data_IF_693450871359
#
_entry.id   IF_693450871359
#
_cell.length_a   1.000
_cell.length_b   1.000
_cell.length_c   1.000
_cell.angle_alpha   90.00
_cell.angle_beta   90.00
_cell.angle_gamma   90.00
#
_symmetry.space_group_name_H-M   'P 1'
#
loop_
_entity.id
_entity.type
_entity.pdbx_description
1 polymer ?
#
# COMPACT_ATOMS: atom_id res chain seq x y z
N UNK A 1 -29.69 -5.67 5.47
CA UNK A 1 -29.44 -4.51 5.82
C UNK A 1 -27.75 -4.78 6.32
N UNK A 2 -26.80 -3.87 6.00
CA UNK A 2 -25.92 -3.74 6.46
C UNK A 2 -25.75 -3.28 7.97
N UNK A 3 -24.83 -4.39 8.60
CA UNK A 3 -24.60 -3.82 10.52
C UNK A 3 -23.37 -2.73 10.12
N UNK A 4 -22.67 -2.03 9.20
CA UNK A 4 -21.76 -0.96 9.27
C UNK A 4 -21.72 -0.05 9.52
N UNK A 5 -21.80 0.81 10.47
CA UNK A 5 -21.98 1.86 10.92
C UNK A 5 -20.83 2.82 10.26
N UNK A 6 -21.03 4.14 11.24
CA UNK A 6 -19.23 5.03 10.84
C UNK A 6 -19.72 5.73 9.92
N UNK A 7 -18.55 6.96 9.70
CA UNK A 7 -18.21 7.35 7.99
C UNK A 7 -16.91 6.89 7.36
N UNK A 8 -17.83 6.54 5.93
CA UNK A 8 -16.27 6.24 4.93
C UNK A 8 -14.95 7.28 5.54
N UNK A 9 -13.73 6.56 5.64
CA UNK A 9 -12.75 6.98 5.97
C UNK A 9 -12.21 8.19 4.43
N UNK A 10 -12.59 7.74 3.56
CA UNK A 10 -12.97 9.16 2.40
C UNK A 10 -13.32 10.39 2.69
N UNK A 11 -14.81 10.06 3.59
CA UNK A 11 -15.62 11.57 3.54
C UNK A 11 -14.94 11.97 4.88
N UNK A 12 -14.29 11.23 5.91
CA UNK A 12 -13.67 11.98 7.21
C UNK A 12 -12.31 12.43 6.91
N UNK A 13 -11.42 11.99 5.73
CA UNK A 13 -10.30 12.43 5.01
C UNK A 13 -9.99 13.68 3.98
N UNK A 14 -11.41 13.75 3.59
CA UNK A 14 -11.61 15.16 2.78
C UNK A 14 -11.93 15.96 3.43
N UNK A 15 -12.52 15.86 5.15
CA UNK A 15 -13.06 17.34 5.76
C UNK A 15 -14.32 17.34 5.30
N UNK A 16 -15.37 16.57 4.49
CA UNK A 16 -16.75 16.63 4.04
C UNK A 16 -17.79 15.99 5.33
N UNK A 17 -16.85 16.05 6.47
CA UNK A 17 -17.91 15.43 7.57
C UNK A 17 -17.78 16.17 8.66
N UNK A 18 -18.87 16.64 9.05
CA UNK A 18 -18.79 17.62 10.54
C UNK A 18 -18.14 17.28 12.00
N UNK A 19 -17.51 16.21 11.72
CA UNK A 19 -16.36 16.23 12.68
C UNK A 19 -15.12 17.31 12.51
N UNK A 20 -15.21 17.57 11.33
CA UNK A 20 -14.11 18.63 11.22
C UNK A 20 -12.54 18.21 11.26
N UNK A 21 -11.47 18.87 11.83
CA UNK A 21 -10.08 18.35 11.92
C UNK A 21 -9.36 17.52 13.02
N UNK A 22 -10.76 17.50 13.76
CA UNK A 22 -10.75 15.89 14.57
C UNK A 22 -10.96 14.35 14.41
N UNK A 23 -11.55 14.62 13.16
CA UNK A 23 -12.50 13.22 12.77
C UNK A 23 -11.47 12.94 11.44
N UNK A 24 -10.67 13.87 10.94
CA UNK A 24 -9.72 13.60 9.86
C UNK A 24 -8.47 12.90 10.85
N UNK A 25 -8.30 13.67 11.42
CA UNK A 25 -6.90 12.90 12.23
C UNK A 25 -7.16 12.05 12.78
N UNK A 26 -8.34 11.83 13.48
CA UNK A 26 -8.71 9.96 14.10
C UNK A 26 -8.71 8.96 12.44
N UNK A 27 -9.24 9.76 11.66
CA UNK A 27 -9.49 8.67 10.50
C UNK A 27 -8.16 8.55 9.70
N UNK A 28 -7.00 9.25 9.59
CA UNK A 28 -5.72 9.33 9.29
C UNK A 28 -4.80 8.56 10.54
N UNK A 29 -5.18 8.52 11.62
CA UNK A 29 -4.94 7.61 12.22
C UNK A 29 -5.25 5.74 11.91
N UNK A 30 -6.30 5.94 11.78
CA UNK A 30 -7.06 4.34 11.34
C UNK A 30 -6.49 4.20 9.90
N UNK A 31 -6.42 4.67 9.31
CA UNK A 31 -5.82 4.27 8.31
C UNK A 31 -4.20 3.73 7.80
N UNK A 32 -3.59 4.68 8.61
CA UNK A 32 -2.16 4.30 8.84
C UNK A 32 -1.85 3.11 10.20
N UNK A 33 -2.48 3.15 10.93
CA UNK A 33 -3.09 1.97 12.33
C UNK A 33 -3.30 0.80 11.77
N UNK A 34 -4.23 0.87 11.05
CA UNK A 34 -5.14 0.16 10.91
C UNK A 34 -5.27 -0.85 9.31
N UNK A 35 -6.06 -0.01 8.59
CA UNK A 35 -6.58 -0.54 7.55
C UNK A 35 -4.88 -0.58 6.05
N UNK A 36 -3.77 0.01 6.62
CA UNK A 36 -2.72 -0.50 5.63
C UNK A 36 -2.29 -1.69 6.45
N UNK A 37 -2.03 -1.57 7.42
CA UNK A 37 -1.54 -2.59 8.13
C UNK A 37 -2.25 -3.79 7.50
N UNK A 38 -3.43 -3.49 8.10
CA UNK A 38 -4.76 -5.16 7.40
C UNK A 38 -4.25 -5.53 5.97
N UNK A 39 -4.10 -4.58 5.00
CA UNK A 39 -3.87 -4.76 3.64
C UNK A 39 -2.54 -5.68 3.77
N UNK A 40 -1.53 -5.36 3.88
CA UNK A 40 -0.27 -5.66 3.96
C UNK A 40 -0.20 -7.71 4.87
N UNK A 41 -1.08 -7.33 5.60
CA UNK A 41 -1.14 -8.67 6.39
C UNK A 41 -1.61 -9.64 5.29
N UNK A 42 -2.53 -9.13 5.00
CA UNK A 42 -3.52 -9.87 3.46
C UNK A 42 -3.17 -10.46 2.65
N UNK A 43 -2.07 -9.29 1.82
CA UNK A 43 -1.27 -9.55 0.67
C UNK A 43 0.11 -10.70 1.21
N UNK A 44 0.63 -10.31 2.32
CA UNK A 44 2.15 -10.95 2.74
C UNK A 44 1.78 -12.52 3.50
N UNK A 45 0.64 -12.50 4.16
CA UNK A 45 0.31 -13.93 4.71
C UNK A 45 -0.58 -14.62 4.15
N UNK A 46 -1.51 -14.03 3.57
CA UNK A 46 -3.01 -14.61 3.29
C UNK A 46 -3.44 -14.52 1.38
N UNK A 47 -2.27 -13.87 1.01
CA UNK A 47 -2.32 -14.28 -0.29
C UNK A 47 -3.09 -15.32 -1.30
N UNK A 48 -1.68 -16.32 -0.77
CA UNK A 48 -2.40 -17.97 -1.26
C UNK A 48 -3.73 -18.89 -0.80
N UNK A 49 -4.20 -18.09 -0.54
CA UNK A 49 -5.18 -18.48 -0.02
C UNK A 49 -7.05 -17.28 -0.04
N UNK A 50 -7.12 -16.91 -1.30
CA UNK A 50 -8.17 -16.05 -1.69
C UNK A 50 -8.96 -14.82 -0.98
N UNK A 51 -7.98 -14.37 -0.25
CA UNK A 51 -8.73 -13.54 0.83
C UNK A 51 -7.47 -12.09 0.99
N UNK A 52 -6.55 -12.01 0.07
CA UNK A 52 -6.23 -10.86 -0.34
C UNK A 52 -7.06 -10.21 -0.59
N UNK A 53 -7.13 -8.61 -0.16
CA UNK A 53 -8.25 -7.85 -0.85
C UNK A 53 -6.95 -6.89 -1.45
N UNK A 54 -7.00 -6.35 -2.43
CA UNK A 54 -6.66 -5.38 -3.40
C UNK A 54 -6.89 -4.09 -3.76
N UNK A 55 -7.91 -3.74 -2.87
CA UNK A 55 -8.95 -2.45 -3.13
C UNK A 55 -8.59 -1.62 -2.38
N UNK A 56 -7.29 -1.03 -1.94
CA UNK A 56 -7.10 0.37 -0.87
C UNK A 56 -7.48 1.37 -0.85
N UNK A 57 -8.86 1.77 -1.63
CA UNK A 57 -9.75 2.75 -1.89
C UNK A 57 -10.39 3.26 0.00
N UNK A 58 -9.82 3.99 0.83
CA UNK A 58 -10.25 4.57 1.52
C UNK A 58 -11.87 4.58 1.80
N UNK A 59 -12.59 5.07 0.58
CA UNK A 59 -14.21 4.46 0.38
C UNK A 59 -15.25 3.23 1.15
N UNK A 60 -13.76 2.00 1.07
CA UNK A 60 -14.05 0.73 1.36
C UNK A 60 -13.88 0.64 2.71
N UNK A 61 -13.62 1.57 3.51
CA UNK A 61 -13.57 1.40 4.95
C UNK A 61 -14.23 2.58 6.05
N UNK A 62 -15.25 2.02 6.65
CA UNK A 62 -15.87 2.67 7.48
C UNK A 62 -15.32 2.42 8.58
N UNK A 63 -14.81 3.72 9.45
CA UNK A 63 -15.06 4.38 10.95
C UNK A 63 -16.07 4.19 11.72
N UNK A 64 -16.34 3.11 12.99
CA UNK A 64 -17.47 3.50 13.74
C UNK A 64 -16.54 4.15 15.07
N UNK A 65 -16.48 5.48 15.42
CA UNK A 65 -15.84 5.46 16.77
C UNK A 65 -16.48 5.28 17.78
N UNK A 66 -18.27 4.99 17.90
CA UNK A 66 -18.29 4.69 19.00
C UNK A 66 -18.35 2.96 19.37
N UNK A 67 -18.35 2.27 18.40
CA UNK A 67 -18.33 0.82 18.58
C UNK A 67 -16.48 0.56 18.51
N UNK A 68 -15.46 1.34 18.20
CA UNK A 68 -14.06 1.13 17.74
C UNK A 68 -14.18 0.16 17.02
N UNK A 69 -15.11 0.21 15.88
CA UNK A 69 -14.94 -0.84 14.66
C UNK A 69 -14.74 -0.33 13.44
N UNK A 70 -13.05 -0.82 12.59
CA UNK A 70 -12.85 -0.16 11.31
C UNK A 70 -13.86 -1.43 10.44
N UNK A 71 -15.37 -0.99 9.69
CA UNK A 71 -15.58 -2.21 8.83
C UNK A 71 -14.97 -1.78 7.46
N UNK A 72 -14.72 -3.18 6.74
CA UNK A 72 -14.45 -3.14 5.39
C UNK A 72 -15.85 -3.66 4.51
N UNK A 73 -15.83 -2.80 3.53
CA UNK A 73 -17.26 -3.00 3.19
C UNK A 73 -17.68 -3.58 1.46
N UNK A 74 -16.61 -3.58 1.00
CA UNK A 74 -16.11 -4.12 -0.32
C UNK A 74 -15.06 -5.48 0.04
N UNK A 75 -15.20 -6.58 -0.46
CA UNK A 75 -14.51 -7.76 -0.88
C UNK A 75 -14.42 -7.95 -2.40
N UNK A 76 -14.88 -7.61 -3.25
CA UNK A 76 -14.92 -7.52 -4.57
C UNK A 76 -14.13 -7.72 -5.36
N UNK A 77 -12.94 -6.71 -5.00
CA UNK A 77 -11.50 -6.96 -5.29
C UNK A 77 -9.84 -8.04 -4.58
N UNK A 78 -10.62 -9.26 -4.99
CA UNK A 78 -9.29 -10.17 -4.20
C UNK A 78 -8.06 -10.82 -5.18
N UNK A 79 -7.12 -10.79 -5.13
CA UNK A 79 -6.07 -11.98 -5.32
C UNK A 79 -5.60 -13.26 -4.81
N UNK A 80 -5.50 -14.63 -5.83
CA UNK A 80 -4.98 -15.51 -5.23
C UNK A 80 -3.25 -15.50 -5.71
N UNK A 81 -2.51 -15.15 -5.43
CA UNK A 81 -1.19 -15.43 -5.82
C UNK A 81 -0.26 -17.11 -5.68
N UNK A 82 0.40 -17.46 -6.31
CA UNK A 82 1.21 -18.59 -5.94
C UNK A 82 1.51 -18.76 -4.55
N UNK A 83 2.75 -19.32 -4.22
CA UNK A 83 3.58 -19.43 -3.09
C UNK A 83 4.51 -18.29 -3.40
N UNK A 84 4.73 -18.57 -4.71
CA UNK A 84 6.32 -18.33 -5.19
C UNK A 84 6.38 -16.58 -5.56
N UNK A 85 5.27 -16.36 -5.60
CA UNK A 85 4.28 -14.63 -5.76
C UNK A 85 4.46 -14.06 -4.67
N UNK A 86 3.80 -14.62 -3.57
CA UNK A 86 4.11 -14.33 -2.56
C UNK A 86 4.95 -14.42 -1.69
N UNK A 87 5.90 -15.53 -1.50
CA UNK A 87 7.26 -14.86 -1.00
C UNK A 87 8.20 -14.30 -1.82
N UNK A 88 8.18 -13.34 -3.49
CA UNK A 88 8.95 -12.74 -3.88
C UNK A 88 8.40 -11.67 -3.16
N UNK A 89 6.77 -11.45 -3.15
CA UNK A 89 6.87 -10.21 -2.45
C UNK A 89 7.31 -9.59 -1.14
N UNK A 90 7.11 -10.76 -0.33
CA UNK A 90 7.59 -11.06 0.89
C UNK A 90 9.36 -10.27 1.17
N UNK A 91 10.14 -10.94 0.07
CA UNK A 91 11.10 -10.37 -0.22
C UNK A 91 11.64 -9.06 -0.60
N UNK A 92 10.53 -8.57 -1.50
CA UNK A 92 10.88 -7.26 -2.41
C UNK A 92 10.54 -6.16 -0.47
N UNK A 93 9.17 -6.68 -0.14
CA UNK A 93 9.54 -5.78 0.91
C UNK A 93 10.29 -5.81 2.28
N UNK A 94 10.83 -7.13 2.37
CA UNK A 94 12.12 -6.53 3.45
C UNK A 94 13.73 -6.30 2.62
N UNK A 95 13.81 -6.50 1.21
CA UNK A 95 14.82 -5.75 0.90
C UNK A 95 14.83 -4.29 0.86
N UNK A 96 13.71 -3.86 0.53
CA UNK A 96 13.34 -2.42 0.86
C UNK A 96 13.22 -1.37 1.55
N UNK A 97 12.94 -2.49 3.14
CA UNK A 97 12.80 -2.03 4.33
C UNK A 97 13.69 -2.42 4.89
N UNK A 98 15.30 -3.23 4.26
CA UNK A 98 16.42 -3.28 4.61
C UNK A 98 17.81 -2.36 3.84
N UNK A 99 16.89 -1.61 3.40
CA UNK A 99 17.65 -0.71 2.06
C UNK A 99 18.92 -1.12 1.35
N UNK A 100 18.13 -2.51 0.68
CA UNK A 100 19.27 -3.05 0.07
C UNK A 100 19.61 -2.78 -0.95
N UNK A 101 20.75 -3.10 -1.96
CA UNK A 101 21.05 -2.95 -2.91
C UNK A 101 19.92 -2.96 -4.03
N UNK A 102 20.14 -2.10 -5.45
CA UNK A 102 18.97 -2.28 -6.26
C UNK A 102 18.87 -2.87 -7.24
N UNK A 103 20.13 -3.60 -7.32
CA UNK A 103 20.09 -4.96 -8.37
C UNK A 103 19.23 -6.32 -7.46
N UNK A 104 19.42 -6.64 -6.40
CA UNK A 104 19.06 -7.44 -5.38
C UNK A 104 17.20 -7.10 -5.45
N UNK A 105 16.98 -5.62 -5.65
CA UNK A 105 15.57 -5.30 -5.75
C UNK A 105 14.88 -5.60 -7.15
N UNK A 106 15.69 -5.37 -8.00
CA UNK A 106 14.97 -5.56 -9.33
C UNK A 106 14.90 -7.05 -9.54
N UNK A 107 15.82 -7.66 -9.24
CA UNK A 107 15.89 -9.33 -9.38
C UNK A 107 14.89 -10.00 -8.54
N UNK A 108 14.57 -9.50 -7.59
CA UNK A 108 13.14 -9.98 -6.98
C UNK A 108 12.11 -9.27 -7.39
N UNK A 109 11.65 -8.22 -8.05
CA UNK A 109 11.16 -7.52 -8.97
C UNK A 109 10.38 -8.51 -10.23
N UNK A 110 11.26 -9.10 -10.90
CA UNK A 110 11.35 -9.87 -11.62
C UNK A 110 10.63 -11.29 -11.60
N UNK A 111 11.63 -11.65 -10.01
CA UNK A 111 10.71 -12.68 -9.64
C UNK A 111 9.37 -12.89 -9.10
N UNK A 112 8.98 -11.61 -9.08
CA UNK A 112 7.71 -11.20 -8.37
C UNK A 112 6.72 -11.17 -9.62
N UNK A 113 7.78 -10.27 -10.61
CA UNK A 113 6.18 -11.13 -12.41
C UNK A 113 6.44 -9.36 -12.71
N UNK A 114 7.13 -8.68 -12.67
CA UNK A 114 7.38 -7.07 -13.26
C UNK A 114 8.83 -7.39 -14.59
N UNK A 115 8.22 -6.93 -15.76
CA UNK A 115 9.71 -7.06 -16.44
C UNK A 115 10.05 -5.90 -16.65
N UNK A 116 11.11 -5.45 -16.95
CA UNK A 116 11.69 -4.02 -17.26
C UNK A 116 13.16 -4.19 -17.67
N UNK A 117 13.51 -3.32 -19.08
CA UNK A 117 14.66 -3.39 -19.34
C UNK A 117 15.31 -2.97 -18.07
N UNK A 118 15.48 -1.83 -17.59
CA UNK A 118 16.12 -1.32 -16.58
C UNK A 118 16.52 -1.79 -14.93
N UNK A 119 17.03 -2.67 -14.47
CA UNK A 119 17.10 -3.07 -13.30
C UNK A 119 17.11 -1.74 -12.21
N UNK A 120 17.98 -0.79 -12.68
CA UNK A 120 18.15 0.80 -11.75
C UNK A 120 16.56 1.14 -12.00
N UNK A 121 16.36 1.48 -12.80
CA UNK A 121 14.53 1.92 -12.70
C UNK A 121 13.79 1.11 -12.30
N UNK A 122 13.51 0.19 -12.73
CA UNK A 122 12.76 -0.81 -11.84
C UNK A 122 12.89 -0.84 -10.52
N UNK A 123 14.20 -1.35 -9.91
CA UNK A 123 14.23 -0.66 -8.06
C UNK A 123 13.72 0.68 -7.69
N UNK A 124 14.41 1.25 -8.61
CA UNK A 124 13.67 2.96 -7.94
C UNK A 124 12.03 2.93 -7.92
N UNK A 125 11.24 3.00 -8.56
CA UNK A 125 10.25 2.83 -8.78
C UNK A 125 9.87 1.71 -7.67
N UNK A 126 9.84 0.09 -7.74
CA UNK A 126 9.51 -0.18 -6.22
C UNK A 126 10.01 0.31 -5.17
N UNK A 127 11.05 1.22 -4.73
CA UNK A 127 11.58 2.40 -3.81
C UNK A 127 10.45 3.02 -3.70
N UNK A 128 10.16 3.91 -4.64
CA UNK A 128 8.86 4.61 -5.24
C UNK A 128 7.67 4.44 -4.36
N UNK A 129 7.11 3.25 -4.59
CA UNK A 129 6.10 2.72 -4.41
C UNK A 129 6.14 2.22 -2.74
N UNK A 130 7.20 1.73 -2.62
CA UNK A 130 7.15 0.86 -1.03
C UNK A 130 7.35 2.24 0.47
N UNK A 131 7.83 3.08 -0.48
CA UNK A 131 8.46 4.38 0.84
C UNK A 131 8.06 5.71 -0.13
N UNK A 132 7.30 5.97 0.54
CA UNK A 132 6.91 7.28 0.34
C UNK A 132 8.17 8.06 1.52
N UNK A 133 8.73 9.08 0.66
CA UNK A 133 9.62 9.99 1.20
C UNK A 133 9.18 11.47 0.19
N UNK A 134 9.34 12.64 0.92
CA UNK A 134 9.21 13.86 0.35
C UNK A 134 10.02 13.80 -0.40
N UNK A 135 10.85 13.51 -0.81
CA UNK A 135 12.05 13.43 -2.16
C UNK A 135 11.64 12.37 -2.88
N UNK A 136 10.80 11.61 -3.26
CA UNK A 136 10.65 10.61 -3.92
C UNK A 136 9.04 10.70 -4.28
N UNK A 137 8.20 11.44 -5.46
CA UNK A 137 7.08 11.79 -5.99
C UNK A 137 6.42 10.24 -6.40
N UNK A 138 6.04 9.71 -5.24
CA UNK A 138 5.40 8.13 -5.45
C UNK A 138 4.24 8.77 -7.02
N UNK A 139 3.47 9.36 -6.83
CA UNK A 139 2.77 9.89 -8.21
C UNK A 139 3.32 10.27 -9.45
N UNK A 140 4.54 10.67 -9.41
CA UNK A 140 5.09 11.08 -10.74
C UNK A 140 6.15 9.53 -11.06
N UNK A 141 6.44 8.70 -9.98
CA UNK A 141 6.94 7.05 -10.31
C UNK A 141 5.61 6.34 -10.82
N UNK A 142 4.58 6.17 -10.37
CA UNK A 142 3.75 5.41 -10.98
C UNK A 142 2.59 6.16 -11.91
N UNK A 143 2.48 7.48 -11.88
CA UNK A 143 2.10 8.03 -13.36
C UNK A 143 3.26 8.14 -14.53
N UNK A 144 4.17 8.13 -14.21
CA UNK A 144 5.46 7.75 -15.31
C UNK A 144 5.46 6.43 -15.61
N UNK A 145 5.33 5.17 -14.32
CA UNK A 145 5.05 3.74 -14.83
C UNK A 145 4.08 3.56 -15.73
N UNK A 146 2.98 4.54 -15.32
CA UNK A 146 1.71 4.34 -16.25
C UNK A 146 1.68 5.20 -17.64
N UNK A 147 2.82 6.12 -17.93
CA UNK A 147 2.97 6.31 -18.68
C UNK A 147 3.67 6.40 -19.66
N UNK A 148 4.48 5.67 -19.03
CA UNK A 148 5.66 5.07 -19.87
C UNK A 148 5.92 3.69 -20.11
N UNK A 149 4.71 2.41 -20.50
CA UNK A 149 4.48 1.55 -20.64
C UNK A 149 5.10 0.07 -19.43
N UNK A 150 5.16 0.47 -18.28
CA UNK A 150 6.00 -0.11 -17.52
C UNK A 150 4.77 -1.34 -17.13
N UNK A 151 3.76 -0.74 -17.04
CA UNK A 151 2.66 -1.68 -16.49
C UNK A 151 2.41 -2.61 -17.37
N UNK A 152 2.67 -2.69 -19.06
CA UNK A 152 2.22 -3.35 -19.56
C UNK A 152 3.03 -4.70 -20.05
N UNK A 153 4.31 -4.96 -19.43
CA UNK A 153 4.98 -6.02 -18.97
C UNK A 153 5.13 -6.34 -17.75
N UNK A 154 3.71 -6.37 -16.94
CA UNK A 154 3.59 -6.83 -15.79
C UNK A 154 2.40 -8.19 -15.93
N UNK A 155 3.01 -9.56 -15.09
CA UNK A 155 2.34 -10.58 -15.15
C UNK A 155 0.72 -10.50 -14.78
N UNK A 156 -0.20 -10.89 -15.90
CA UNK A 156 -1.95 -10.34 -15.35
C UNK A 156 -1.67 -10.84 -13.46
N UNK A 157 -1.36 -11.80 -13.12
CA UNK A 157 -2.07 -12.28 -11.81
C UNK A 157 -1.26 -11.32 -10.60
N UNK A 158 -0.35 -10.59 -11.24
CA UNK A 158 0.23 -9.47 -9.95
C UNK A 158 -0.69 -7.96 -10.19
N UNK A 159 -0.84 -7.94 -11.72
CA UNK A 159 -1.64 -6.67 -12.00
C UNK A 159 -2.22 -5.63 -10.79
N UNK A 160 -3.01 -6.68 -9.93
CA UNK A 160 -3.78 -5.76 -9.14
C UNK A 160 -3.30 -5.86 -7.82
N UNK A 161 -2.59 -6.23 -7.46
CA UNK A 161 -1.33 -6.02 -6.46
C UNK A 161 -0.48 -5.08 -6.92
N UNK A 162 0.24 -4.87 -7.82
CA UNK A 162 0.85 -3.27 -8.02
C UNK A 162 0.12 -2.21 -8.25
N UNK A 163 -0.73 -2.38 -8.57
CA UNK A 163 -1.83 -1.25 -8.64
C UNK A 163 -2.38 -0.64 -6.87
N UNK A 164 -2.82 -1.74 -6.31
CA UNK A 164 -2.67 -1.52 -4.73
C UNK A 164 -1.19 -1.26 -4.01
N UNK A 165 -0.88 -1.71 -4.02
CA UNK A 165 0.78 -0.88 -3.45
C UNK A 165 1.13 0.40 -4.25
N UNK A 166 0.68 0.89 -5.69
CA UNK A 166 0.69 2.37 -5.90
C UNK A 166 -0.21 3.10 -5.34
N UNK A 167 -1.36 2.71 -5.53
CA UNK A 167 -2.21 3.69 -4.14
C UNK A 167 -1.90 3.70 -3.23
N UNK A 168 -1.90 2.97 -2.63
CA UNK A 168 -1.51 2.88 -0.75
C UNK A 168 0.02 3.92 -0.77
N UNK A 169 1.18 3.81 -1.78
CA UNK A 169 2.28 4.54 -1.55
C UNK A 169 2.06 6.32 -2.03
N UNK A 170 0.84 6.26 -3.13
CA UNK A 170 0.24 7.24 -2.93
C UNK A 170 -0.71 8.06 -1.93
N UNK A 171 -1.55 7.44 -1.34
CA UNK A 171 -2.03 7.91 -0.14
C UNK A 171 -1.33 8.19 0.73
N UNK A 172 -0.04 7.67 1.34
CA UNK A 172 1.03 7.86 2.37
C UNK A 172 1.48 9.07 1.88
N UNK A 173 1.95 9.05 0.47
CA UNK A 173 2.59 9.89 0.46
C UNK A 173 1.78 11.38 0.38
N UNK A 174 0.47 11.44 -0.18
CA UNK A 174 -0.51 12.39 0.15
C UNK A 174 -0.49 13.28 1.23
N UNK A 175 -0.63 11.99 2.20
CA UNK A 175 -0.59 12.49 3.99
C UNK A 175 0.46 12.46 4.73
N UNK A 176 1.79 12.63 3.79
CA UNK A 176 3.16 13.14 4.61
C UNK A 176 3.20 14.47 4.17
N UNK A 177 2.32 15.34 2.69
CA UNK A 177 2.61 16.23 2.32
C UNK A 177 1.67 17.09 2.91
N UNK A 178 0.97 16.59 3.70
CA UNK A 178 -0.40 17.32 4.14
C UNK A 178 0.04 17.91 5.46
N UNK A 179 0.89 16.34 6.24
CA UNK A 179 1.63 16.72 7.62
C UNK A 179 2.86 17.97 7.15
N UNK A 180 3.51 17.71 6.24
CA UNK A 180 4.43 18.51 6.08
C UNK A 180 4.02 20.32 5.75
N UNK A 181 2.91 20.42 5.17
CA UNK A 181 2.73 21.72 4.74
C UNK A 181 1.51 22.37 5.51
N UNK A 182 1.00 21.69 6.48
CA UNK A 182 0.20 21.84 7.67
C UNK A 182 1.16 22.16 8.97
N UNK A 183 2.34 21.00 9.30
CA UNK A 183 3.05 20.89 10.75
C UNK A 183 4.35 21.58 10.28
N UNK A 184 4.86 21.83 9.35
CA UNK A 184 6.66 21.52 8.97
C UNK A 184 7.39 20.56 9.26
N UNK A 185 6.65 19.55 9.35
CA UNK A 185 7.19 18.24 9.91
C UNK A 185 7.38 17.40 8.83
N UNK A 186 8.52 16.97 8.69
CA UNK A 186 8.59 15.55 6.99
C UNK A 186 8.89 14.71 8.45
N UNK A 187 7.83 13.66 8.05
CA UNK A 187 7.74 12.40 8.96
C UNK A 187 7.62 11.26 7.64
N UNK A 188 8.77 10.66 7.41
CA UNK A 188 8.87 9.09 6.73
C UNK A 188 7.81 8.31 6.68
N UNK A 189 6.80 7.99 6.83
CA UNK A 189 5.59 6.85 6.44
C UNK A 189 6.05 5.88 4.81
N UNK A 190 7.07 4.41 5.58
CA UNK A 190 6.90 3.21 4.59
C UNK A 190 6.03 2.42 4.51
N UNK A 191 5.57 2.31 3.58
CA UNK A 191 4.91 0.53 3.89
C UNK A 191 5.67 -0.19 3.91
N UNK A 192 7.42 -0.49 3.43
CA UNK A 192 7.91 -1.68 3.91
C UNK A 192 8.27 -2.00 5.17
N UNK A 193 9.00 -0.71 5.76
CA UNK A 193 8.99 -0.49 7.02
C UNK A 193 7.80 -0.82 7.88
N UNK A 194 6.45 -0.54 7.36
CA UNK A 194 5.11 -0.75 8.39
C UNK A 194 4.66 -2.61 8.17
N UNK A 195 5.20 -3.09 7.19
CA UNK A 195 4.74 -4.42 6.98
C UNK A 195 5.93 -5.04 6.88
N UNK A 196 7.51 -4.65 7.60
CA UNK A 196 8.25 -5.49 7.18
C UNK A 196 8.15 -6.82 8.49
N UNK A 197 7.57 -6.73 9.42
CA UNK A 197 6.63 -7.71 10.59
C UNK A 197 6.50 -8.73 9.55
N UNK A 198 5.72 -8.46 9.00
CA UNK A 198 4.28 -9.09 8.39
C UNK A 198 4.91 -9.94 6.71
N UNK A 199 5.97 -9.05 6.27
CA UNK A 199 7.07 -10.26 5.35
C UNK A 199 7.90 -11.31 5.90
N UNK A 200 8.36 -10.65 7.19
CA UNK A 200 9.31 -11.76 8.18
C UNK A 200 8.39 -12.74 8.71
N UNK A 201 7.00 -12.67 8.94
CA UNK A 201 5.69 -14.01 8.99
C UNK A 201 6.01 -14.79 7.42
N UNK A 202 5.65 -13.77 6.55
CA UNK A 202 5.03 -14.78 5.11
C UNK A 202 6.18 -15.33 4.94
N UNK A 203 7.76 -15.18 5.08
CA UNK A 203 8.86 -15.87 4.79
C UNK A 203 8.90 -17.03 5.54
N UNK A 204 8.11 -17.00 6.65
CA UNK A 204 8.22 -18.46 7.34
C UNK A 204 7.22 -19.61 7.41
N UNK A 205 6.32 -19.05 6.12
CA UNK A 205 4.69 -19.53 6.17
C UNK A 205 4.57 -20.20 4.79
#
# INVERSE_FOLDING_TARGET
MSLAGGESLHKLLSGASSAGDAGRQEAAGMLIGFAVPFIGWLLLCKSTSHLAHVDPHPGNFRWDSALRTLWVLDWGSNVTLTAERRLSLCMLVSLIAAEAPDDAIADTAVAFGVRCTDPCQLARLWRGMLNATSSFAAQDAINVAAIDNLLDDVSEDVVPVVRCLATLGGLLKELQQTIRDEQGHDVPLSLAKLWATFAAMGLQS
#
